data_IF_618574811150
#
_entry.id   IF_618574811150
#
_cell.length_a   1.000
_cell.length_b   1.000
_cell.length_c   1.000
_cell.angle_alpha   90.00
_cell.angle_beta   90.00
_cell.angle_gamma   90.00
#
_symmetry.space_group_name_H-M   'P 1'
#
loop_
_entity.id
_entity.type
_entity.pdbx_description
1 polymer ?
#
# COMPACT_ATOMS: atom_id res chain seq x y z
N UNK A 1 -41.87 10.02 37.69
CA UNK A 1 -40.36 10.27 39.05
C UNK A 1 -39.20 9.47 37.85
N UNK A 2 -38.99 8.13 37.50
CA UNK A 2 -37.74 8.15 36.93
C UNK A 2 -37.56 7.86 35.53
N UNK A 3 -38.35 8.56 34.95
CA UNK A 3 -38.67 7.85 33.80
C UNK A 3 -37.73 8.91 32.69
N UNK A 4 -37.20 9.80 32.66
CA UNK A 4 -36.06 10.56 32.42
C UNK A 4 -34.51 10.06 31.90
N UNK A 5 -34.57 9.40 33.23
CA UNK A 5 -33.36 8.67 32.79
C UNK A 5 -32.73 7.43 31.81
N UNK A 6 -34.23 7.23 31.64
CA UNK A 6 -33.34 6.14 30.46
C UNK A 6 -33.31 7.08 29.15
N UNK A 7 -34.14 7.88 29.07
CA UNK A 7 -33.61 8.74 27.39
C UNK A 7 -32.53 9.20 27.31
N UNK A 8 -31.56 9.34 28.49
CA UNK A 8 -30.05 9.83 27.86
C UNK A 8 -29.08 8.54 27.60
N UNK A 9 -29.60 7.42 27.78
CA UNK A 9 -28.20 6.20 27.41
C UNK A 9 -28.99 6.22 25.68
N UNK A 10 -29.53 6.18 25.67
CA UNK A 10 -29.69 6.21 23.81
C UNK A 10 -28.87 7.16 22.88
N UNK A 11 -28.75 7.97 23.59
CA UNK A 11 -28.26 9.59 23.02
C UNK A 11 -26.15 9.02 22.67
N UNK A 12 -25.99 8.24 23.78
CA UNK A 12 -24.51 7.76 24.25
C UNK A 12 -24.41 6.20 23.11
N UNK A 13 -25.75 5.54 23.18
CA UNK A 13 -25.45 4.48 21.88
C UNK A 13 -25.18 5.18 20.50
N UNK A 14 -25.74 5.95 20.09
CA UNK A 14 -26.07 6.69 18.62
C UNK A 14 -24.68 7.11 18.55
N UNK A 15 -23.66 7.89 19.00
CA UNK A 15 -22.59 8.23 19.03
C UNK A 15 -21.51 7.15 18.64
N UNK A 16 -21.50 6.51 19.65
CA UNK A 16 -20.59 4.78 18.90
C UNK A 16 -20.92 4.14 18.21
N UNK A 17 -21.86 4.73 16.98
CA UNK A 17 -22.26 4.22 15.81
C UNK A 17 -21.74 4.54 14.49
N UNK A 18 -20.79 5.36 14.63
CA UNK A 18 -20.05 6.24 13.70
C UNK A 18 -19.10 5.89 13.57
N UNK A 19 -18.98 4.94 12.49
CA UNK A 19 -17.19 4.18 12.05
C UNK A 19 -16.60 5.11 11.88
N UNK A 20 -15.15 5.31 12.32
CA UNK A 20 -14.65 6.39 11.44
C UNK A 20 -14.02 5.43 10.38
N UNK A 21 -14.71 6.04 9.33
CA UNK A 21 -14.01 5.81 7.64
C UNK A 21 -13.58 6.44 7.24
N UNK A 22 -12.54 6.58 6.94
CA UNK A 22 -11.17 7.41 6.47
C UNK A 22 -11.11 7.49 5.06
N UNK A 23 -12.08 7.98 4.43
CA UNK A 23 -12.07 8.14 2.75
C UNK A 23 -10.93 9.11 1.81
N UNK A 24 -10.09 9.77 3.25
CA UNK A 24 -9.31 10.14 2.86
C UNK A 24 -7.72 10.07 2.19
N UNK A 25 -7.73 8.58 2.67
CA UNK A 25 -6.45 7.37 2.24
C UNK A 25 -6.55 7.33 0.85
N UNK A 26 -5.76 7.01 -0.22
CA UNK A 26 -5.69 6.50 -1.12
C UNK A 26 -5.78 4.72 -1.54
N UNK A 27 -6.80 4.27 -1.72
CA UNK A 27 -6.81 2.93 -1.90
C UNK A 27 -6.30 2.47 -2.78
N UNK A 28 -5.18 0.97 -2.36
CA UNK A 28 -4.75 0.40 -3.40
C UNK A 28 -5.35 -0.49 -4.96
N UNK A 29 -5.41 -0.11 -6.09
CA UNK A 29 -5.95 -0.89 -6.91
C UNK A 29 -5.33 -1.81 -7.37
N UNK A 30 -4.05 -1.96 -7.53
CA UNK A 30 -3.59 -3.18 -7.74
C UNK A 30 -2.05 -3.34 -7.76
N UNK A 31 -1.86 -4.53 -7.43
CA UNK A 31 0.38 -5.29 -7.41
C UNK A 31 0.99 -5.83 -8.87
N UNK A 32 1.65 -5.56 -8.98
CA UNK A 32 2.43 -6.03 -10.20
C UNK A 32 4.05 -6.33 -9.46
N UNK A 33 4.45 -7.66 -9.97
CA UNK A 33 3.41 -8.64 -9.39
C UNK A 33 2.63 -8.72 -8.25
N UNK A 34 1.49 -9.33 -8.75
CA UNK A 34 0.30 -9.84 -7.61
C UNK A 34 1.07 -10.30 -5.97
N UNK A 35 0.65 -10.07 -4.95
CA UNK A 35 0.99 -10.90 -3.96
C UNK A 35 0.76 -12.36 -4.05
N UNK A 36 2.09 -13.13 -3.27
CA UNK A 36 2.11 -14.48 -3.63
C UNK A 36 1.73 -15.18 -5.37
N UNK A 37 1.87 -14.18 -6.11
CA UNK A 37 2.42 -14.85 -7.19
C UNK A 37 3.56 -15.44 -7.83
N UNK A 38 3.75 -16.01 -8.85
CA UNK A 38 4.94 -16.52 -9.21
C UNK A 38 5.57 -16.16 -10.58
N UNK A 39 6.51 -15.39 -10.77
CA UNK A 39 6.68 -14.82 -12.44
C UNK A 39 7.92 -15.03 -12.59
N UNK A 40 8.18 -15.13 -13.79
CA UNK A 40 10.16 -15.14 -14.44
C UNK A 40 10.94 -14.28 -14.15
N UNK A 41 11.78 -14.70 -13.23
CA UNK A 41 13.62 -14.01 -13.04
C UNK A 41 13.74 -13.15 -14.12
N UNK A 42 13.21 -12.51 -15.20
CA UNK A 42 13.39 -11.71 -15.79
C UNK A 42 12.71 -10.46 -15.64
N UNK A 43 11.63 -10.50 -14.67
CA UNK A 43 10.88 -9.09 -14.37
C UNK A 43 11.97 -7.82 -14.26
N UNK A 44 11.40 -7.07 -15.00
CA UNK A 44 12.22 -5.91 -15.37
C UNK A 44 11.64 -4.68 -13.71
N UNK A 45 10.63 -5.09 -13.40
CA UNK A 45 10.09 -3.62 -12.88
C UNK A 45 8.79 -4.18 -11.75
N UNK A 46 8.43 -3.72 -10.41
CA UNK A 46 7.94 -3.47 -9.58
C UNK A 46 6.90 -2.76 -9.69
N UNK A 47 5.52 -2.83 -9.74
CA UNK A 47 4.54 -1.64 -9.70
C UNK A 47 3.43 -1.79 -8.43
N UNK A 48 2.77 -0.62 -7.90
CA UNK A 48 1.84 -0.87 -6.94
C UNK A 48 1.16 0.52 -8.01
N UNK A 49 -0.33 -0.05 -7.85
CA UNK A 49 -1.45 1.54 -8.47
C UNK A 49 -2.76 1.76 -7.31
N UNK A 50 -2.58 3.34 -7.27
CA UNK A 50 -3.53 3.82 -6.33
C UNK A 50 -5.02 4.17 -7.33
N UNK A 51 -6.17 3.63 -6.43
CA UNK A 51 -7.35 4.02 -7.02
C UNK A 51 -7.67 5.84 -7.51
N UNK A 52 -6.72 6.65 -6.30
CA UNK A 52 -6.64 8.02 -6.30
C UNK A 52 -5.33 8.44 -6.26
N UNK A 53 -5.13 9.62 -6.39
CA UNK A 53 -4.38 10.65 -7.02
C UNK A 53 -3.10 10.54 -4.87
N UNK A 54 -1.63 10.02 -5.28
CA UNK A 54 -1.29 10.12 -3.82
C UNK A 54 0.10 11.73 -4.78
N UNK A 55 0.63 11.84 -3.31
CA UNK A 55 2.00 12.58 -3.47
C UNK A 55 2.79 11.61 -3.67
N UNK A 56 4.15 11.96 -3.30
CA UNK A 56 5.23 11.29 -3.08
C UNK A 56 4.85 9.83 -2.71
N UNK A 57 6.05 9.34 -3.02
CA UNK A 57 6.18 7.74 -2.72
C UNK A 57 7.18 7.44 -3.29
N UNK A 58 8.18 6.51 -2.33
CA UNK A 58 8.83 5.17 -3.04
C UNK A 58 8.75 4.17 -3.26
N UNK A 59 9.68 2.51 -3.34
CA UNK A 59 9.25 1.61 -3.71
C UNK A 59 10.61 0.87 -3.85
N UNK A 60 10.80 -0.14 -3.00
CA UNK A 60 12.06 -0.85 -2.66
C UNK A 60 11.77 -2.36 -2.76
N UNK A 61 12.62 -3.23 -3.53
CA UNK A 61 12.16 -4.34 -3.45
C UNK A 61 13.56 -4.69 -2.54
N UNK A 62 13.03 -5.84 -1.77
CA UNK A 62 14.25 -6.74 -1.10
C UNK A 62 14.10 -7.88 -1.62
N UNK A 63 15.17 -9.35 -0.98
CA UNK A 63 15.61 -10.38 -1.21
C UNK A 63 16.42 -10.70 -0.04
N UNK A 64 16.05 -11.44 1.09
CA UNK A 64 17.19 -11.83 2.03
C UNK A 64 17.71 -10.46 2.57
N UNK A 65 16.57 -9.28 2.86
CA UNK A 65 17.11 -8.47 3.71
C UNK A 65 18.16 -7.29 2.65
N UNK A 66 18.45 -8.02 1.39
CA UNK A 66 19.24 -6.92 0.43
C UNK A 66 18.08 -6.56 -0.41
N UNK A 67 18.52 -5.18 -0.92
CA UNK A 67 18.19 -4.12 -2.10
C UNK A 67 18.05 -4.61 -3.38
N UNK A 68 17.36 -4.97 -4.06
CA UNK A 68 17.42 -5.55 -5.70
C UNK A 68 17.15 -4.66 -6.57
N UNK A 69 16.42 -3.64 -5.99
CA UNK A 69 15.62 -2.49 -6.65
C UNK A 69 16.60 -1.27 -7.14
N UNK A 70 16.78 -0.68 -7.98
CA UNK A 70 17.34 0.09 -8.43
C UNK A 70 17.06 1.50 -8.05
N UNK A 71 17.50 2.32 -7.21
CA UNK A 71 17.14 3.86 -6.69
C UNK A 71 15.86 3.59 -5.65
N UNK A 72 14.98 4.47 -5.33
CA UNK A 72 13.86 4.03 -4.49
C UNK A 72 12.50 4.03 -4.89
N UNK A 73 12.39 4.31 -6.65
CA UNK A 73 11.12 3.44 -7.30
C UNK A 73 11.16 5.23 -7.53
N UNK A 74 9.49 5.29 -8.47
CA UNK A 74 9.53 6.55 -9.10
C UNK A 74 7.97 6.71 -8.95
N UNK A 75 7.52 7.67 -8.19
CA UNK A 75 5.95 7.87 -8.62
C UNK A 75 5.76 8.25 -10.34
N UNK A 76 4.68 7.07 -11.05
CA UNK A 76 4.65 7.59 -12.43
C UNK A 76 3.07 7.99 -12.68
N UNK A 77 2.46 7.71 -13.82
CA UNK A 77 0.67 7.61 -14.35
C UNK A 77 0.23 8.50 -13.47
N UNK A 78 0.59 9.56 -13.80
CA UNK A 78 0.15 11.11 -13.07
C UNK A 78 -0.46 10.62 -11.60
N UNK A 79 0.70 10.38 -10.80
CA UNK A 79 0.81 10.51 -9.45
C UNK A 79 -0.41 9.40 -9.28
N UNK A 80 -0.80 8.18 -9.93
CA UNK A 80 -1.67 7.23 -9.33
C UNK A 80 -0.70 5.40 -9.42
N UNK A 81 0.47 5.27 -9.38
CA UNK A 81 1.43 5.05 -9.33
C UNK A 81 2.74 4.64 -8.69
N UNK A 82 3.58 3.69 -8.05
CA UNK A 82 4.55 4.04 -8.03
C UNK A 82 5.64 2.54 -8.79
N UNK A 83 7.09 2.98 -9.20
CA UNK A 83 7.16 1.82 -9.89
C UNK A 83 8.69 1.81 -9.87
N UNK A 84 9.38 0.35 -9.26
CA UNK A 84 10.78 0.31 -8.96
C UNK A 84 11.13 -0.25 -9.98
N UNK A 85 12.29 -0.47 -10.39
CA UNK A 85 13.28 -1.17 -11.32
C UNK A 85 13.74 -2.05 -10.80
N UNK A 86 14.15 -2.96 -11.28
CA UNK A 86 14.65 -4.10 -11.13
C UNK A 86 16.21 -4.42 -11.56
N UNK A 87 17.44 -4.89 -10.82
CA UNK A 87 18.48 -5.40 -11.06
C UNK A 87 18.38 -6.35 -11.90
N UNK A 88 19.18 -6.75 -13.10
CA UNK A 88 18.97 -7.86 -13.81
C UNK A 88 20.22 -9.21 -13.16
N UNK A 89 19.72 -10.35 -13.82
CA UNK A 89 20.31 -11.35 -12.92
C UNK A 89 20.15 -11.71 -11.87
N UNK A 90 18.45 -11.68 -11.53
CA UNK A 90 17.90 -11.93 -10.35
C UNK A 90 18.12 -13.53 -10.08
N UNK A 91 18.06 -14.17 -9.05
CA UNK A 91 17.96 -15.24 -8.74
C UNK A 91 16.62 -15.78 -8.49
N UNK A 92 16.45 -17.40 -8.24
CA UNK A 92 14.80 -17.76 -8.04
C UNK A 92 14.83 -17.46 -6.39
N UNK A 93 13.76 -16.97 -5.98
CA UNK A 93 13.22 -17.26 -4.48
C UNK A 93 12.01 -16.08 -4.38
N UNK A 94 12.02 -15.66 -3.17
CA UNK A 94 11.29 -14.96 -2.58
C UNK A 94 11.85 -13.20 -2.17
N UNK A 95 10.98 -12.67 -2.90
CA UNK A 95 10.84 -10.92 -2.82
C UNK A 95 9.96 -10.19 -1.96
N UNK A 96 10.47 -9.29 -1.51
CA UNK A 96 9.67 -8.52 -0.32
C UNK A 96 9.45 -6.99 -1.36
N UNK A 97 8.48 -6.37 -2.06
CA UNK A 97 8.54 -5.14 -2.08
C UNK A 97 7.79 -4.22 -0.71
N UNK A 98 8.11 -2.81 -0.78
CA UNK A 98 7.60 -2.05 0.26
C UNK A 98 7.50 -1.25 -0.24
N UNK A 99 6.28 -0.61 -0.41
CA UNK A 99 6.36 0.90 -0.89
C UNK A 99 5.64 1.95 0.08
N UNK A 100 6.03 3.19 0.04
CA UNK A 100 5.51 3.98 1.19
C UNK A 100 5.44 5.53 0.34
N UNK A 101 4.02 5.88 0.75
CA UNK A 101 3.65 7.02 -0.12
C UNK A 101 3.39 8.43 1.30
N UNK A 102 2.43 9.61 0.31
CA UNK A 102 2.02 10.37 1.20
C UNK A 102 0.55 10.32 0.09
N UNK A 103 -0.18 10.34 1.18
CA UNK A 103 -1.74 10.74 0.69
C UNK A 103 -2.25 11.75 0.80
N UNK A 104 -3.14 12.36 0.05
CA UNK A 104 -3.53 14.05 -0.40
C UNK A 104 -3.68 14.56 1.24
N UNK A 105 -4.03 13.82 1.78
CA UNK A 105 -4.85 14.41 3.30
C UNK A 105 -2.95 14.80 4.25
N UNK A 106 -2.21 14.26 3.66
CA UNK A 106 -0.79 14.57 4.82
C UNK A 106 0.02 13.47 5.28
N UNK A 107 -0.83 11.91 5.47
CA UNK A 107 -0.71 10.67 6.19
C UNK A 107 0.57 9.73 5.07
N UNK A 108 1.41 9.75 5.64
CA UNK A 108 2.27 8.59 5.32
C UNK A 108 1.66 7.30 5.38
N UNK A 109 1.65 6.47 4.10
CA UNK A 109 1.32 5.21 4.41
C UNK A 109 2.17 4.15 3.67
N UNK A 110 2.26 3.05 4.81
CA UNK A 110 3.36 1.79 4.03
C UNK A 110 2.65 0.72 3.94
N UNK A 111 3.03 -0.40 2.82
CA UNK A 111 2.15 -1.25 1.82
C UNK A 111 3.72 -2.40 1.99
N UNK A 112 4.14 -3.34 2.22
CA UNK A 112 4.81 -4.39 2.07
C UNK A 112 4.05 -5.63 1.39
N UNK A 113 4.30 -6.27 0.25
CA UNK A 113 4.08 -7.45 -0.16
C UNK A 113 5.01 -8.66 -0.81
N UNK A 114 4.94 -9.99 -1.14
CA UNK A 114 5.81 -10.74 -1.79
C UNK A 114 5.25 -11.10 -2.54
N UNK A 115 6.45 -11.79 -3.88
CA UNK A 115 6.19 -12.59 -4.68
C UNK A 115 7.51 -13.30 -4.84
N UNK A 116 7.18 -14.40 -5.66
CA UNK A 116 8.71 -15.36 -5.61
C UNK A 116 8.86 -15.52 -7.15
N UNK A 117 10.14 -15.31 -7.70
CA UNK A 117 10.38 -15.44 -8.85
C UNK A 117 11.15 -17.07 -9.34
N UNK A 118 11.01 -17.45 -10.38
CA UNK A 118 11.00 -18.71 -10.61
C UNK A 118 12.39 -18.78 -11.77
#
# INVERSE_FOLDING_TARGET
MNRTLLAVALVAAACLALPASSPAHAGIKSYSPKPGSRVDRDLASVRITFKARIGDGNLTVTRAGSKVSRGTGRVVSKHRAIRALLRSGLRAGRYTATARWLNSDGHVQTKSWSFRLR
#
